data_IF_419103482998
#
_entry.id   IF_419103482998
#
_cell.length_a   1.000
_cell.length_b   1.000
_cell.length_c   1.000
_cell.angle_alpha   90.00
_cell.angle_beta   90.00
_cell.angle_gamma   90.00
#
_symmetry.space_group_name_H-M   'P 1'
#
loop_
_entity.id
_entity.type
_entity.pdbx_description
1 polymer ?
#
# COMPACT_ATOMS: atom_id res chain seq x y z
N UNK A 1 -17.70 -24.30 6.19
CA UNK A 1 -17.23 -23.42 5.65
C UNK A 1 -17.21 -23.20 4.23
N UNK A 2 -18.91 -23.06 3.63
CA UNK A 2 -18.60 -23.24 2.22
C UNK A 2 -17.54 -21.87 1.60
N UNK A 3 -16.79 -22.61 0.87
CA UNK A 3 -15.93 -21.29 0.68
C UNK A 3 -16.50 -20.78 -1.08
N UNK A 4 -17.60 -19.94 -1.03
CA UNK A 4 -18.68 -19.75 -1.85
C UNK A 4 -17.72 -18.67 -2.71
N UNK A 5 -16.57 -19.22 -3.32
CA UNK A 5 -16.13 -18.25 -3.92
C UNK A 5 -16.59 -18.56 -5.18
N UNK A 6 -17.75 -18.30 -5.74
CA UNK A 6 -18.88 -17.74 -6.75
C UNK A 6 -17.79 -17.00 -7.84
N UNK A 7 -17.46 -17.00 -8.54
CA UNK A 7 -16.51 -16.22 -10.09
C UNK A 7 -18.35 -15.76 -10.29
N UNK A 8 -17.48 -14.24 -10.56
CA UNK A 8 -18.17 -13.53 -11.17
C UNK A 8 -17.35 -12.70 -12.42
N UNK A 9 -18.43 -12.60 -13.13
CA UNK A 9 -18.01 -12.08 -14.80
C UNK A 9 -18.71 -10.55 -14.96
N UNK A 10 -17.53 -9.69 -15.45
CA UNK A 10 -17.78 -8.47 -15.53
C UNK A 10 -17.30 -8.12 -16.43
N UNK A 11 -18.25 -6.89 -17.07
CA UNK A 11 -17.75 -6.61 -18.95
C UNK A 11 -17.77 -5.16 -19.12
N UNK A 12 -16.51 -4.63 -19.72
CA UNK A 12 -16.54 -3.09 -19.83
C UNK A 12 -16.29 -3.41 -21.64
N UNK A 13 -16.45 -1.77 -22.23
CA UNK A 13 -16.36 -1.51 -23.35
C UNK A 13 -15.34 -0.90 -23.39
N UNK A 14 -14.68 -0.69 -24.54
CA UNK A 14 -13.49 -0.37 -25.20
C UNK A 14 -13.80 0.90 -26.24
N UNK A 15 -13.11 1.89 -26.52
CA UNK A 15 -13.24 2.42 -27.41
C UNK A 15 -12.00 1.91 -28.74
N UNK A 16 -12.14 2.06 -29.47
CA UNK A 16 -11.34 1.29 -30.36
C UNK A 16 -9.69 1.82 -30.28
N UNK A 17 -9.63 3.19 -30.07
CA UNK A 17 -7.89 3.20 -29.59
C UNK A 17 -7.92 2.39 -28.40
N UNK A 18 -8.25 2.58 -27.17
CA UNK A 18 -8.18 1.79 -25.99
C UNK A 18 -8.15 0.43 -26.58
N UNK A 19 -9.10 -0.06 -26.72
CA UNK A 19 -8.72 -1.67 -27.57
C UNK A 19 -7.52 -2.04 -28.12
N UNK A 20 -6.67 -0.76 -28.76
CA UNK A 20 -5.66 -1.17 -29.52
C UNK A 20 -4.50 -1.22 -28.22
N UNK A 21 -4.56 -0.19 -27.69
CA UNK A 21 -3.57 -0.14 -26.71
C UNK A 21 -3.57 -1.33 -26.07
N UNK A 22 -4.66 -1.72 -25.25
CA UNK A 22 -4.77 -3.32 -24.54
C UNK A 22 -3.98 -4.13 -25.49
N UNK A 23 -4.08 -4.57 -26.81
CA UNK A 23 -3.94 -5.35 -27.13
C UNK A 23 -1.96 -5.16 -27.52
N UNK A 24 -1.82 -4.23 -27.95
CA UNK A 24 -0.33 -3.93 -27.83
C UNK A 24 0.78 -4.01 -26.57
N UNK A 25 0.11 -3.94 -25.37
CA UNK A 25 0.77 -4.28 -24.39
C UNK A 25 0.39 -6.04 -24.20
N UNK A 26 -0.70 -6.22 -24.40
CA UNK A 26 -0.46 -7.59 -24.19
C UNK A 26 0.30 -8.26 -24.99
N UNK A 27 0.79 -8.30 -26.33
CA UNK A 27 1.92 -8.67 -26.91
C UNK A 27 3.15 -8.54 -26.77
N UNK A 28 3.11 -7.26 -25.69
CA UNK A 28 4.67 -7.00 -24.93
C UNK A 28 5.03 -7.66 -23.87
N UNK A 29 4.05 -7.49 -23.11
CA UNK A 29 3.68 -8.81 -21.76
C UNK A 29 3.79 -10.26 -21.65
N UNK A 30 3.65 -10.53 -23.32
CA UNK A 30 3.18 -12.24 -23.32
C UNK A 30 1.71 -12.51 -22.57
N UNK A 31 0.69 -11.62 -22.22
CA UNK A 31 0.13 -12.14 -21.15
C UNK A 31 -1.65 -11.87 -22.41
N UNK A 32 -2.14 -12.66 -22.33
CA UNK A 32 -3.61 -12.29 -22.60
C UNK A 32 -4.53 -11.22 -22.28
N UNK A 33 -5.46 -10.32 -23.31
CA UNK A 33 -5.91 -9.28 -23.30
C UNK A 33 -6.54 -9.58 -21.91
N UNK A 34 -7.33 -10.57 -21.70
CA UNK A 34 -8.03 -11.21 -20.28
C UNK A 34 -7.31 -11.22 -19.16
N UNK A 35 -5.94 -11.61 -19.44
CA UNK A 35 -5.67 -11.88 -18.25
C UNK A 35 -4.32 -10.26 -17.91
N UNK A 36 -4.35 -9.77 -18.69
CA UNK A 36 -3.83 -8.12 -18.64
C UNK A 36 -5.15 -7.43 -17.99
N UNK A 37 -6.06 -6.90 -18.74
CA UNK A 37 -6.88 -6.34 -17.86
C UNK A 37 -7.41 -6.90 -16.23
N UNK A 38 -7.67 -7.97 -16.29
CA UNK A 38 -7.53 -8.53 -14.49
C UNK A 38 -6.11 -7.67 -13.73
N UNK A 39 -5.14 -7.96 -14.26
CA UNK A 39 -3.85 -7.71 -13.59
C UNK A 39 -3.98 -5.90 -13.35
N UNK A 40 -4.25 -5.50 -14.61
CA UNK A 40 -4.70 -3.87 -14.57
C UNK A 40 -5.63 -3.32 -13.58
N UNK A 41 -6.50 -4.02 -13.71
CA UNK A 41 -7.99 -4.10 -12.77
C UNK A 41 -7.38 -4.01 -10.98
N UNK A 42 -6.74 -5.03 -10.87
CA UNK A 42 -6.27 -5.62 -9.43
C UNK A 42 -4.91 -4.59 -8.90
N UNK A 43 -4.40 -4.30 -9.94
CA UNK A 43 -3.00 -3.26 -9.53
C UNK A 43 -3.74 -1.80 -9.38
N UNK A 44 -5.05 -1.47 -9.64
CA UNK A 44 -5.74 0.02 -9.78
C UNK A 44 -6.69 -0.50 -8.12
N UNK A 45 -7.16 -1.42 -7.79
CA UNK A 45 -7.71 -1.25 -6.76
C UNK A 45 -6.74 -1.42 -5.47
N UNK A 46 -6.12 -2.11 -5.68
CA UNK A 46 -4.00 -2.12 -4.61
C UNK A 46 -4.03 -0.48 -4.43
N UNK A 47 -4.34 0.27 -5.60
CA UNK A 47 -3.67 1.15 -5.50
C UNK A 47 -4.89 2.45 -4.56
N UNK A 48 -6.16 2.37 -5.14
CA UNK A 48 -7.32 3.11 -4.42
C UNK A 48 -6.94 2.44 -3.11
N UNK A 49 -6.80 1.76 -2.56
CA UNK A 49 -7.40 0.64 -1.13
C UNK A 49 -6.43 1.71 -0.26
N UNK A 50 -4.67 1.64 -1.16
CA UNK A 50 -3.53 2.26 -0.43
C UNK A 50 -4.04 4.11 -0.15
N UNK A 51 -4.17 4.36 -1.19
CA UNK A 51 -5.00 6.09 -1.17
C UNK A 51 -5.67 6.03 0.08
N UNK A 52 -6.63 5.55 0.12
CA UNK A 52 -7.78 5.37 0.63
C UNK A 52 -7.88 5.49 2.42
N UNK A 53 -6.56 4.49 2.81
CA UNK A 53 -6.36 3.69 3.95
C UNK A 53 -4.89 5.42 4.50
N UNK A 54 -4.48 5.50 2.92
CA UNK A 54 -3.77 6.50 3.96
C UNK A 54 -3.82 8.28 4.43
N UNK A 55 -5.36 8.36 3.39
CA UNK A 55 -5.99 9.54 3.74
C UNK A 55 -6.51 9.12 4.95
N UNK A 56 -7.84 8.22 5.34
CA UNK A 56 -7.76 8.13 6.40
C UNK A 56 -6.80 8.04 7.72
N UNK A 57 -5.63 7.52 7.55
CA UNK A 57 -4.66 8.10 8.36
C UNK A 57 -4.51 8.84 8.99
N UNK A 58 -3.65 10.28 7.51
CA UNK A 58 -4.35 11.12 7.81
C UNK A 58 -4.81 12.04 8.54
N UNK A 59 -6.00 11.69 8.01
CA UNK A 59 -7.35 12.78 8.75
C UNK A 59 -7.50 11.89 10.53
N UNK A 60 -6.75 11.05 10.96
CA UNK A 60 -6.82 10.61 12.12
C UNK A 60 -7.86 9.75 12.01
N UNK A 61 -8.62 9.13 11.43
CA UNK A 61 -9.83 8.50 11.27
C UNK A 61 -9.50 6.67 11.52
N UNK A 62 -8.12 6.42 11.30
CA UNK A 62 -7.76 5.28 11.40
C UNK A 62 -6.32 5.15 12.09
N UNK A 63 -5.67 4.01 12.92
CA UNK A 63 -4.62 4.01 13.50
C UNK A 63 -3.70 3.29 12.49
N UNK A 64 -2.32 2.87 12.47
CA UNK A 64 -1.44 2.87 11.24
C UNK A 64 -1.66 1.20 11.63
N UNK A 65 -2.02 0.35 12.29
CA UNK A 65 -2.64 -0.78 11.92
C UNK A 65 -3.72 -1.36 11.27
N UNK A 66 -4.71 -0.29 11.46
CA UNK A 66 -6.15 -0.66 10.27
C UNK A 66 -5.51 0.19 8.90
N UNK A 67 -4.72 0.98 9.12
CA UNK A 67 -4.22 1.22 7.52
C UNK A 67 -3.89 0.36 6.81
N UNK A 68 -2.86 -0.06 7.61
CA UNK A 68 -2.06 -1.30 6.78
C UNK A 68 -3.16 -2.62 6.51
N UNK A 69 -4.38 -2.72 7.18
CA UNK A 69 -5.23 -3.55 7.00
C UNK A 69 -6.10 -3.05 5.75
N UNK A 70 -5.99 -2.11 6.03
CA UNK A 70 -7.44 -1.81 4.79
C UNK A 70 -6.94 -1.87 3.64
N UNK A 71 -5.32 -1.04 3.71
CA UNK A 71 -4.67 -1.25 2.36
C UNK A 71 -4.46 -2.43 2.04
N UNK A 72 -4.35 -3.28 2.93
CA UNK A 72 -4.29 -5.17 2.30
C UNK A 72 -2.96 -4.91 2.19
N UNK A 73 -1.53 -4.31 3.03
CA UNK A 73 -0.12 -4.42 3.01
C UNK A 73 0.21 -4.92 4.23
N UNK A 74 1.40 -4.98 5.13
CA UNK A 74 1.68 -4.91 5.93
C UNK A 74 2.11 -3.65 6.93
N UNK A 75 2.70 -3.71 7.95
CA UNK A 75 2.47 -2.52 8.83
C UNK A 75 3.78 -1.73 8.01
N UNK A 76 5.16 -3.00 8.18
CA UNK A 76 6.10 -2.01 7.96
C UNK A 76 6.34 -1.82 6.33
N UNK A 77 5.17 -1.71 5.52
CA UNK A 77 5.11 -1.68 4.40
C UNK A 77 4.41 -0.36 4.24
N UNK A 78 3.35 -0.26 5.54
CA UNK A 78 2.88 1.19 5.52
C UNK A 78 3.51 2.31 5.82
N UNK A 79 4.35 1.93 6.92
CA UNK A 79 5.61 2.82 7.11
C UNK A 79 5.91 3.25 6.10
N UNK A 80 7.02 2.56 5.03
CA UNK A 80 7.62 2.60 3.97
C UNK A 80 6.51 3.71 2.93
N UNK A 81 5.43 3.52 3.00
CA UNK A 81 4.55 4.59 2.32
C UNK A 81 4.41 6.11 3.01
N UNK A 82 4.45 5.82 4.24
CA UNK A 82 4.19 7.36 4.99
C UNK A 82 5.63 7.94 4.97
N UNK A 83 6.37 7.14 4.68
CA UNK A 83 8.20 8.01 5.00
C UNK A 83 7.93 8.31 3.11
N UNK A 84 7.94 7.77 2.20
CA UNK A 84 7.88 7.84 0.99
C UNK A 84 7.15 9.30 0.88
N UNK A 85 6.05 9.28 1.28
CA UNK A 85 5.32 10.67 0.47
C UNK A 85 5.23 11.49 1.67
N UNK A 86 6.09 11.35 2.92
CA UNK A 86 6.93 12.78 3.37
C UNK A 86 4.92 12.73 4.85
N UNK A 87 4.44 11.74 4.91
CA UNK A 87 3.19 12.21 6.29
C UNK A 87 3.98 11.68 7.39
N UNK A 88 3.43 12.60 7.79
CA UNK A 88 4.18 12.73 9.53
C UNK A 88 3.20 11.86 10.72
N UNK A 89 3.95 10.66 10.91
CA UNK A 89 2.91 9.48 11.98
C UNK A 89 2.34 10.56 13.19
N UNK A 90 1.22 9.99 13.53
CA UNK A 90 0.59 10.75 14.71
C UNK A 90 1.29 10.19 15.82
N UNK A 91 0.68 10.74 16.89
CA UNK A 91 1.38 10.32 18.44
C UNK A 91 1.33 8.64 18.69
N UNK A 92 -0.16 8.25 18.62
CA UNK A 92 0.20 6.91 18.63
C UNK A 92 1.09 5.84 17.55
N UNK A 93 1.23 6.45 16.30
CA UNK A 93 2.30 5.98 15.90
C UNK A 93 3.74 6.07 16.34
N UNK A 94 3.85 7.12 17.01
CA UNK A 94 4.93 7.93 17.73
C UNK A 94 5.12 6.65 18.59
N UNK A 95 4.61 6.48 19.49
CA UNK A 95 4.91 4.79 20.36
C UNK A 95 4.82 3.66 19.89
N UNK A 96 4.25 3.60 19.02
CA UNK A 96 4.21 2.35 18.06
C UNK A 96 5.72 2.18 17.47
N UNK A 97 6.36 3.35 16.83
CA UNK A 97 7.88 3.45 16.39
C UNK A 97 8.78 3.01 17.61
N UNK A 98 8.76 3.64 18.70
CA UNK A 98 9.32 3.49 19.73
C UNK A 98 9.48 1.88 20.40
N UNK A 99 8.53 1.03 20.03
CA UNK A 99 7.92 -0.25 20.45
C UNK A 99 8.82 -0.96 19.65
N UNK A 100 8.92 -1.02 18.46
CA UNK A 100 9.89 -1.43 17.59
C UNK A 100 11.17 -1.22 17.32
N UNK A 101 11.50 0.14 17.55
CA UNK A 101 12.69 0.25 18.15
C UNK A 101 13.55 -0.44 19.21
N UNK A 102 12.67 -0.27 20.03
CA UNK A 102 13.04 -1.17 21.46
C UNK A 102 13.15 -2.15 21.24
N UNK A 103 12.29 -2.97 20.70
CA UNK A 103 12.49 -4.68 20.26
C UNK A 103 13.56 -4.78 18.98
N UNK A 104 14.24 -3.98 18.23
CA UNK A 104 14.81 -4.31 17.17
C UNK A 104 16.42 -4.23 17.92
N UNK A 105 16.56 -3.14 18.75
CA UNK A 105 17.72 -2.75 19.58
C UNK A 105 17.73 -3.92 20.79
N UNK A 106 16.83 -4.70 21.07
CA UNK A 106 16.78 -5.83 22.10
C UNK A 106 17.29 -7.14 21.56
N UNK A 107 16.58 -7.37 20.32
CA UNK A 107 16.79 -8.87 19.80
C UNK A 107 17.68 -8.72 18.66
N UNK A 108 17.72 -7.51 18.08
CA UNK A 108 19.09 -7.31 16.93
C UNK A 108 17.98 -7.93 15.80
N UNK A 109 17.45 -6.62 15.45
CA UNK A 109 16.13 -6.39 14.88
C UNK A 109 16.60 -5.31 12.98
N UNK A 110 16.15 -5.58 12.29
CA UNK A 110 16.60 -5.25 10.99
C UNK A 110 17.06 -3.68 10.49
N UNK A 111 18.29 -3.61 10.30
CA UNK A 111 19.24 -1.83 9.56
C UNK A 111 18.06 -1.33 9.14
N UNK A 112 17.50 -2.10 8.29
CA UNK A 112 16.16 -1.36 7.33
C UNK A 112 15.09 -0.76 7.92
N UNK A 113 14.66 -1.71 9.19
CA UNK A 113 13.48 -1.00 9.67
C UNK A 113 14.20 -0.15 10.74
N UNK A 114 15.25 -0.22 11.53
CA UNK A 114 15.69 0.95 11.95
C UNK A 114 16.05 2.32 10.91
N UNK A 115 16.75 2.11 10.17
CA UNK A 115 16.94 3.08 9.33
C UNK A 115 15.56 4.07 9.09
N UNK A 116 14.54 3.37 8.61
CA UNK A 116 12.98 3.75 7.78
C UNK A 116 12.51 4.45 9.27
N UNK A 117 12.38 4.10 10.56
CA UNK A 117 11.82 4.77 11.84
C UNK A 117 12.54 6.23 11.86
N UNK A 118 14.31 6.04 11.97
CA UNK A 118 14.88 6.79 12.59
C UNK A 118 14.41 8.43 10.83
N UNK A 119 14.47 7.72 9.69
CA UNK A 119 13.82 8.96 8.79
C UNK A 119 12.57 9.55 8.78
N UNK A 120 11.60 8.94 9.38
CA UNK A 120 10.05 8.89 9.64
C UNK A 120 10.19 10.30 10.61
N UNK A 121 10.81 9.98 11.84
CA UNK A 121 10.78 10.70 12.89
C UNK A 121 11.75 12.16 12.60
N UNK A 122 13.14 11.97 11.29
CA UNK A 122 13.66 13.01 11.38
C UNK A 122 12.77 14.80 10.11
N UNK A 123 11.86 13.78 9.23
CA UNK A 123 11.10 14.19 8.15
C UNK A 123 10.07 15.30 9.55
N UNK A 124 9.82 14.34 10.80
CA UNK A 124 8.63 15.14 11.74
C UNK A 124 9.36 16.89 11.76
N UNK A 125 10.84 16.22 12.53
CA UNK A 125 10.94 17.37 13.29
C UNK A 125 11.68 18.50 12.10
N UNK A 126 11.86 18.20 10.91
CA UNK A 126 11.88 18.85 9.66
C UNK A 126 10.70 19.93 9.87
N UNK A 127 9.85 19.14 9.63
CA UNK A 127 8.13 19.93 9.59
C UNK A 127 8.12 20.90 10.53
N UNK A 128 8.32 20.90 11.69
CA UNK A 128 8.21 21.08 13.01
C UNK A 128 9.26 22.46 12.85
#
# INVERSE_FOLDING_TARGET
MPNNKQIVTKSIRFAPEESEVLKRISNTQHLSETALMKKFVLEGIARYRLEEALRAYSQGEVDLSAAAYHAGISVYQMLNELQRRGITPGAATEKFLDGLETLAETFGGSEALLQTIAEMRRGRLEEG
#
